data_IF_817793324529
#
_entry.id   IF_817793324529
#
_cell.length_a   1.000
_cell.length_b   1.000
_cell.length_c   1.000
_cell.angle_alpha   90.00
_cell.angle_beta   90.00
_cell.angle_gamma   90.00
#
_symmetry.space_group_name_H-M   'P 1'
#
loop_
_entity.id
_entity.type
_entity.pdbx_description
1 polymer ?
#
# COMPACT_ATOMS: atom_id res chain seq x y z
N UNK A 1 1.58 3.63 -12.13
CA UNK A 1 0.08 3.81 -11.53
C UNK A 1 -0.02 3.75 -13.25
N UNK A 2 -0.92 2.92 -13.54
CA UNK A 2 -1.83 3.39 -15.40
C UNK A 2 -2.11 3.79 -15.55
N UNK A 3 -2.65 4.74 -14.91
CA UNK A 3 -2.69 6.15 -15.21
C UNK A 3 -4.06 6.72 -15.48
N UNK A 4 -5.11 5.48 -15.58
CA UNK A 4 -6.42 5.80 -16.47
C UNK A 4 -7.72 6.07 -16.10
N UNK A 5 -7.57 5.85 -14.50
CA UNK A 5 -8.41 6.17 -12.98
C UNK A 5 -8.78 7.67 -13.80
N UNK A 6 -8.28 8.45 -13.11
CA UNK A 6 -8.39 10.04 -13.22
C UNK A 6 -8.94 10.89 -14.84
N UNK A 7 -8.63 9.49 -16.04
CA UNK A 7 -8.87 10.47 -16.89
C UNK A 7 -9.85 9.58 -17.12
N UNK A 8 -10.65 8.88 -16.53
CA UNK A 8 -11.67 7.46 -17.36
C UNK A 8 -13.12 8.33 -17.50
N UNK A 9 -13.64 8.07 -18.63
CA UNK A 9 -14.90 8.61 -18.73
C UNK A 9 -15.98 8.21 -18.13
N UNK A 10 -15.80 7.06 -17.64
CA UNK A 10 -16.64 6.75 -16.49
C UNK A 10 -16.23 7.76 -15.20
N UNK A 11 -15.87 8.08 -14.56
CA UNK A 11 -14.87 8.48 -13.59
C UNK A 11 -16.30 10.10 -13.42
N UNK A 12 -16.13 10.17 -11.93
CA UNK A 12 -17.72 11.32 -11.81
C UNK A 12 -16.82 12.76 -11.52
N UNK A 13 -15.61 12.33 -11.14
CA UNK A 13 -14.93 13.92 -10.83
C UNK A 13 -13.59 13.48 -11.22
N UNK A 14 -13.21 13.77 -12.78
CA UNK A 14 -12.50 14.32 -13.90
C UNK A 14 -11.40 14.71 -12.96
N UNK A 15 -10.03 14.34 -12.97
CA UNK A 15 -8.82 14.80 -12.15
C UNK A 15 -8.58 14.49 -11.18
N UNK A 16 -9.40 13.76 -10.72
CA UNK A 16 -9.76 13.62 -9.02
C UNK A 16 -9.69 11.72 -8.74
N UNK A 17 -8.97 11.52 -7.50
CA UNK A 17 -8.92 10.19 -7.00
C UNK A 17 -9.30 10.50 -5.34
N UNK A 18 -9.69 9.63 -5.26
CA UNK A 18 -10.41 9.53 -3.56
C UNK A 18 -10.24 8.21 -3.20
N UNK A 19 -9.96 7.77 -1.43
CA UNK A 19 -9.45 6.31 -1.12
C UNK A 19 -10.24 6.16 0.02
N UNK A 20 -11.41 6.75 0.48
CA UNK A 20 -12.26 7.24 1.43
C UNK A 20 -13.24 7.97 1.08
N UNK A 21 -14.35 7.75 1.43
CA UNK A 21 -16.13 8.00 1.10
C UNK A 21 -16.26 9.78 1.58
N UNK A 22 -15.32 10.21 2.62
CA UNK A 22 -14.98 11.72 2.95
C UNK A 22 -13.87 12.02 2.96
N UNK A 23 -12.91 11.68 2.16
CA UNK A 23 -11.59 11.64 1.69
C UNK A 23 -10.96 12.90 0.67
N UNK A 24 -9.98 13.49 0.94
CA UNK A 24 -9.44 14.74 0.16
C UNK A 24 -8.95 13.51 -1.15
N UNK A 25 -8.43 14.33 -2.21
CA UNK A 25 -8.05 14.01 -3.36
C UNK A 25 -6.87 13.78 -3.28
N UNK A 26 -6.63 11.86 -3.63
CA UNK A 26 -4.92 11.83 -3.40
C UNK A 26 -3.92 11.99 -4.65
N UNK A 27 -4.90 12.16 -5.95
CA UNK A 27 -4.25 11.88 -7.21
C UNK A 27 -3.11 13.34 -7.45
N UNK A 28 -3.58 14.44 -6.89
CA UNK A 28 -2.60 15.59 -7.72
C UNK A 28 -1.22 15.56 -6.88
N UNK A 29 -0.51 15.83 -7.74
CA UNK A 29 0.68 15.84 -6.93
C UNK A 29 1.50 14.65 -7.14
N UNK A 30 1.13 13.56 -7.29
CA UNK A 30 1.75 12.07 -6.95
C UNK A 30 2.64 11.85 -9.28
N UNK A 31 3.91 11.95 -8.47
CA UNK A 31 4.87 11.84 -9.80
C UNK A 31 4.26 10.44 -10.79
N UNK A 32 4.37 10.34 -12.03
CA UNK A 32 4.24 9.46 -13.11
C UNK A 32 5.43 8.81 -13.36
N UNK A 33 6.39 8.40 -12.67
CA UNK A 33 7.61 7.48 -12.76
C UNK A 33 7.59 6.51 -14.11
N UNK A 34 6.49 5.73 -13.99
CA UNK A 34 6.59 4.42 -14.92
C UNK A 34 5.12 4.56 -15.65
N UNK A 35 4.67 4.58 -16.96
CA UNK A 35 3.57 4.12 -17.53
C UNK A 35 3.71 3.83 -18.84
N UNK A 36 4.76 3.05 -18.84
CA UNK A 36 5.03 2.28 -20.57
C UNK A 36 4.10 1.08 -20.50
N UNK A 37 3.78 0.46 -21.41
CA UNK A 37 2.95 -0.61 -21.25
C UNK A 37 4.01 -1.82 -21.55
N UNK A 38 5.12 -1.92 -21.08
CA UNK A 38 5.59 -3.51 -21.00
C UNK A 38 5.56 -3.73 -19.57
N UNK A 39 4.67 -3.75 -18.52
CA UNK A 39 4.53 -3.57 -17.05
C UNK A 39 3.02 -4.01 -16.46
N UNK A 40 2.85 -5.16 -15.33
CA UNK A 40 1.89 -5.27 -15.22
C UNK A 40 0.98 -4.19 -14.71
N UNK A 41 0.16 -3.30 -15.58
CA UNK A 41 -1.42 -3.95 -15.86
C UNK A 41 -1.40 -4.83 -17.02
N UNK A 42 -0.48 -4.73 -17.98
CA UNK A 42 0.01 -5.70 -19.26
C UNK A 42 0.64 -6.75 -19.10
N UNK A 43 0.75 -7.82 -19.72
CA UNK A 43 1.68 -9.11 -19.92
C UNK A 43 2.61 -9.11 -19.91
N UNK A 44 3.96 -9.69 -19.82
CA UNK A 44 3.68 -10.80 -18.46
C UNK A 44 3.23 -10.37 -17.20
N UNK A 45 3.25 -11.13 -16.55
CA UNK A 45 3.04 -10.87 -14.86
C UNK A 45 4.05 -10.99 -14.26
N UNK A 46 4.22 -10.38 -12.79
CA UNK A 46 4.82 -10.73 -11.45
C UNK A 46 4.57 -12.09 -11.18
N UNK A 47 5.77 -13.19 -11.21
CA UNK A 47 6.27 -14.26 -10.53
C UNK A 47 6.50 -14.61 -9.11
N UNK A 48 6.13 -15.10 -8.34
CA UNK A 48 6.82 -15.01 -6.73
C UNK A 48 8.10 -15.47 -6.84
N UNK A 49 8.82 -16.03 -7.78
CA UNK A 49 9.95 -16.62 -7.85
C UNK A 49 10.91 -15.49 -8.14
N UNK A 50 10.43 -14.85 -9.14
CA UNK A 50 11.14 -13.78 -9.45
C UNK A 50 11.34 -12.66 -8.91
N UNK A 51 9.95 -12.32 -8.03
CA UNK A 51 9.89 -11.06 -6.82
C UNK A 51 11.58 -11.72 -5.86
N UNK A 52 10.93 -12.71 -5.35
CA UNK A 52 11.83 -13.43 -4.36
C UNK A 52 13.47 -13.09 -4.88
N UNK A 53 13.76 -13.84 -6.22
CA UNK A 53 15.03 -13.43 -6.63
C UNK A 53 15.52 -12.30 -6.47
N UNK A 54 14.66 -11.31 -6.86
CA UNK A 54 15.02 -9.53 -6.93
C UNK A 54 15.40 -9.17 -5.83
N UNK A 55 14.56 -9.18 -4.55
CA UNK A 55 14.97 -9.07 -3.51
C UNK A 55 16.45 -10.18 -2.99
N UNK A 56 16.88 -11.02 -2.69
CA UNK A 56 17.87 -11.91 -3.14
C UNK A 56 18.88 -10.83 -3.23
N UNK A 57 19.03 -10.74 -4.91
CA UNK A 57 20.00 -9.76 -5.32
C UNK A 57 20.01 -8.32 -4.92
N UNK A 58 19.45 -7.73 -4.38
CA UNK A 58 18.80 -6.63 -3.39
C UNK A 58 19.50 -6.40 -2.19
N UNK A 59 19.66 -7.86 -1.42
CA UNK A 59 19.90 -8.24 -0.51
C UNK A 59 21.84 -7.93 -0.35
N UNK A 60 22.00 -8.80 -1.27
CA UNK A 60 23.21 -9.19 -1.86
C UNK A 60 24.43 -8.11 -2.08
N UNK A 61 23.26 -6.45 -2.59
CA UNK A 61 24.36 -5.81 -3.36
C UNK A 61 24.36 -4.61 -1.96
N UNK A 62 23.76 -5.05 -0.66
CA UNK A 62 23.97 -4.59 0.66
C UNK A 62 23.66 -3.12 0.73
N UNK A 63 22.45 -2.72 -0.19
CA UNK A 63 22.02 -1.34 -0.46
C UNK A 63 20.98 -0.65 0.46
N UNK A 64 20.42 -1.82 1.57
CA UNK A 64 19.02 -1.45 2.48
C UNK A 64 19.56 -1.57 3.82
N UNK A 65 19.75 -0.87 4.26
CA UNK A 65 19.29 -1.44 6.19
C UNK A 65 18.57 -2.73 6.50
N UNK A 66 17.19 -2.46 6.48
CA UNK A 66 15.98 -2.74 6.47
C UNK A 66 14.86 -2.16 5.69
N UNK A 67 13.83 -3.40 5.20
CA UNK A 67 13.24 -3.16 4.38
C UNK A 67 11.75 -3.51 4.52
N UNK A 68 10.59 -3.19 4.46
CA UNK A 68 9.06 -3.32 4.59
C UNK A 68 8.77 -3.38 3.17
N UNK A 69 7.72 -4.77 2.88
CA UNK A 69 7.05 -4.76 2.08
C UNK A 69 5.95 -5.21 2.41
N UNK A 70 4.51 -4.57 2.16
CA UNK A 70 3.12 -4.73 2.13
C UNK A 70 2.33 -4.84 1.01
N UNK A 71 2.13 -5.97 1.01
CA UNK A 71 1.26 -6.96 -0.53
C UNK A 71 0.03 -6.97 -0.05
N UNK A 72 -0.45 -6.06 -1.55
CA UNK A 72 -2.14 -6.10 -1.65
C UNK A 72 -2.68 -6.98 -2.54
N UNK A 73 -3.32 -8.21 -2.47
CA UNK A 73 -3.79 -8.88 -3.52
C UNK A 73 -4.27 -10.56 -2.78
N UNK A 74 -5.19 -11.12 -3.68
CA UNK A 74 -5.97 -12.31 -3.00
C UNK A 74 -4.45 -13.31 -3.25
N UNK A 75 -4.63 -14.19 -2.46
CA UNK A 75 -3.61 -15.14 -2.21
C UNK A 75 -2.30 -14.76 -2.34
N UNK A 76 -2.31 -13.49 -1.39
CA UNK A 76 -0.87 -12.84 -1.12
C UNK A 76 -0.04 -13.57 -0.76
N UNK A 77 -0.01 -14.48 0.15
CA UNK A 77 0.38 -15.32 1.45
C UNK A 77 0.99 -16.28 0.69
N UNK A 78 0.91 -16.75 -0.85
CA UNK A 78 1.50 -17.67 -1.29
C UNK A 78 2.61 -16.79 -2.51
N UNK A 79 2.87 -15.70 -2.38
CA UNK A 79 3.76 -14.77 -3.01
C UNK A 79 5.16 -15.35 -1.99
N UNK A 80 5.62 -15.68 -0.54
CA UNK A 80 6.10 -15.78 0.04
C UNK A 80 6.44 -17.23 0.72
N UNK A 81 5.13 -17.64 1.17
CA UNK A 81 4.99 -19.09 1.74
C UNK A 81 5.84 -20.08 1.57
N UNK A 82 6.34 -20.87 2.34
CA UNK A 82 7.80 -21.73 1.69
C UNK A 82 8.78 -21.00 1.22
N UNK A 83 8.61 -20.01 0.63
CA UNK A 83 10.23 -19.34 -0.26
C UNK A 83 10.98 -18.17 0.37
N UNK A 84 10.52 -17.40 0.92
CA UNK A 84 10.61 -16.11 1.43
C UNK A 84 11.92 -16.28 2.69
N UNK A 85 13.23 -15.97 2.48
CA UNK A 85 14.14 -16.05 3.66
C UNK A 85 14.18 -15.32 4.46
N UNK A 86 14.56 -15.54 5.70
CA UNK A 86 14.73 -15.21 7.34
C UNK A 86 15.42 -13.51 7.45
N UNK A 87 16.65 -14.16 6.99
CA UNK A 87 17.99 -13.51 6.72
C UNK A 87 18.47 -12.50 5.71
N UNK A 88 17.57 -11.77 5.82
CA UNK A 88 17.78 -10.88 4.71
C UNK A 88 17.30 -9.02 4.96
N UNK A 89 16.84 -8.72 6.56
CA UNK A 89 16.30 -7.49 7.07
C UNK A 89 15.18 -7.16 6.18
N UNK A 90 14.51 -8.19 5.95
CA UNK A 90 13.22 -7.66 5.00
C UNK A 90 11.64 -8.21 5.45
N UNK A 91 11.27 -7.51 6.42
CA UNK A 91 9.70 -7.43 6.78
C UNK A 91 8.74 -7.79 5.53
N UNK A 92 7.98 -8.50 5.29
CA UNK A 92 6.31 -8.54 4.31
C UNK A 92 5.68 -8.76 5.63
N UNK A 93 4.42 -8.24 5.19
CA UNK A 93 3.06 -8.33 5.53
C UNK A 93 1.96 -8.56 3.99
N UNK A 94 1.47 -9.73 4.47
CA UNK A 94 -0.18 -10.05 3.29
C UNK A 94 -1.26 -9.69 3.90
N UNK A 95 -2.13 -9.20 2.86
CA UNK A 95 -3.20 -9.20 2.96
C UNK A 95 -4.10 -10.12 3.43
N UNK A 96 -3.74 -11.14 2.79
CA UNK A 96 -4.00 -12.85 3.06
C UNK A 96 -3.50 -13.80 2.54
N UNK A 97 -4.09 -14.82 3.27
CA UNK A 97 -2.85 -16.02 3.02
C UNK A 97 -2.71 -16.99 1.66
N UNK A 98 -2.72 -18.01 1.68
CA UNK A 98 -2.45 -18.66 0.39
C UNK A 98 -3.53 -19.01 -0.31
N UNK A 99 -4.70 -19.49 0.27
CA UNK A 99 -5.94 -19.81 0.37
C UNK A 99 -7.03 -19.01 0.01
N UNK A 100 -6.89 -17.58 0.26
CA UNK A 100 -8.16 -16.80 0.25
C UNK A 100 -7.48 -15.32 -0.12
N UNK A 101 -9.08 -14.51 -0.62
CA UNK A 101 -8.77 -13.55 -1.06
C UNK A 101 -8.79 -12.34 -0.85
N UNK A 102 -8.54 -11.09 -0.57
CA UNK A 102 -8.09 -9.97 -0.53
C UNK A 102 -9.39 -9.69 -0.56
N UNK A 103 -9.81 -8.26 0.16
CA UNK A 103 -11.33 -7.48 0.19
C UNK A 103 -11.30 -5.89 0.09
N UNK A 104 -12.03 -5.62 -1.05
CA UNK A 104 -12.70 -4.39 -1.27
C UNK A 104 -12.94 -3.53 0.06
N UNK A 105 -12.87 -2.36 -0.27
CA UNK A 105 -13.64 -1.15 0.57
C UNK A 105 -14.22 -0.06 0.14
N UNK A 106 -15.31 0.25 0.85
CA UNK A 106 -16.15 1.70 0.43
C UNK A 106 -16.63 1.42 -1.14
N UNK A 107 -17.51 0.15 -1.02
CA UNK A 107 -18.21 0.12 -2.12
C UNK A 107 -19.61 0.20 -2.32
N UNK A 108 -20.16 0.56 -3.49
CA UNK A 108 -21.63 0.68 -3.33
C UNK A 108 -22.33 -0.45 -2.37
N UNK A 109 -23.62 -0.23 -1.57
CA UNK A 109 -24.41 -0.84 -0.61
C UNK A 109 -23.01 -1.47 0.36
N UNK A 110 -21.70 -1.41 0.53
CA UNK A 110 -21.34 -1.43 1.78
C UNK A 110 -21.27 -0.25 2.54
N UNK A 111 -21.12 -0.57 3.91
CA UNK A 111 -20.78 0.70 4.88
C UNK A 111 -19.75 0.54 5.73
N UNK A 112 -19.10 2.06 5.52
CA UNK A 112 -19.68 3.21 4.53
C UNK A 112 -19.58 3.24 3.37
N UNK A 113 -20.75 3.59 2.35
CA UNK A 113 -20.45 3.47 1.38
C UNK A 113 -19.36 4.36 0.96
N UNK A 114 -19.29 4.68 -0.84
CA UNK A 114 -19.05 5.90 -0.76
C UNK A 114 -20.30 6.93 -1.64
N UNK A 115 -19.09 8.15 -2.20
CA UNK A 115 -20.08 8.98 -2.62
C UNK A 115 -21.36 8.48 -3.28
N UNK A 116 -22.30 8.66 -3.71
CA UNK A 116 -23.73 7.90 -4.76
C UNK A 116 -22.95 7.86 -5.94
N UNK A 117 -22.29 8.97 -6.75
CA UNK A 117 -21.61 9.13 -7.68
C UNK A 117 -20.74 8.09 -8.64
N UNK A 118 -20.11 7.67 -7.56
CA UNK A 118 -19.01 6.18 -7.74
C UNK A 118 -20.28 5.49 -7.24
N UNK A 119 -19.39 4.23 -9.15
CA UNK A 119 -19.97 2.79 -9.61
C UNK A 119 -19.14 1.49 -8.80
N UNK A 120 -17.83 1.96 -8.65
CA UNK A 120 -16.98 1.30 -8.47
C UNK A 120 -16.08 1.41 -6.50
N UNK A 121 -15.91 0.20 -5.95
CA UNK A 121 -15.06 0.45 -4.48
C UNK A 121 -13.68 1.60 -4.45
N UNK A 122 -13.78 2.38 -3.59
CA UNK A 122 -12.89 3.38 -3.70
C UNK A 122 -11.41 3.11 -3.17
N UNK A 123 -11.55 1.80 -2.28
CA UNK A 123 -10.13 1.38 -2.25
C UNK A 123 -9.95 -0.13 -1.41
N UNK A 124 -8.62 -0.69 -0.98
CA UNK A 124 -8.60 -1.92 -0.62
C UNK A 124 -8.74 -1.68 1.34
N UNK A 125 -9.35 -2.96 1.95
CA UNK A 125 -9.31 -2.74 3.19
C UNK A 125 -7.71 -3.10 3.98
N UNK A 126 -7.47 -1.50 3.71
CA UNK A 126 -5.94 -1.87 4.12
C UNK A 126 -5.16 -2.20 5.77
N UNK A 127 -6.50 -1.45 6.62
CA UNK A 127 -5.78 -1.86 7.72
C UNK A 127 -5.61 -2.94 8.43
N UNK A 128 -4.57 -3.61 8.76
CA UNK A 128 -3.75 -4.56 9.25
C UNK A 128 -4.97 -4.79 10.66
N UNK A 129 -5.30 -3.59 11.05
CA UNK A 129 -5.94 -3.49 12.46
C UNK A 129 -7.79 -3.95 12.06
N UNK A 130 -7.65 -3.60 11.39
CA UNK A 130 -9.47 -3.95 10.21
C UNK A 130 -9.30 -5.43 9.77
N UNK A 131 -8.48 -5.92 8.90
CA UNK A 131 -8.54 -7.31 8.66
C UNK A 131 -8.08 -8.45 9.55
N UNK A 132 -7.25 -8.13 10.36
CA UNK A 132 -7.50 -8.62 11.81
C UNK A 132 -8.58 -8.97 12.98
N UNK A 133 -9.53 -7.62 12.79
CA UNK A 133 -10.48 -7.78 13.18
C UNK A 133 -11.59 -8.72 13.55
N UNK A 134 -11.75 -9.14 14.84
CA UNK A 134 -12.44 -10.39 14.79
C UNK A 134 -14.32 -10.86 14.49
N UNK A 135 -14.66 -9.67 13.55
CA UNK A 135 -15.44 -9.45 12.27
C UNK A 135 -15.30 -10.42 11.59
N UNK A 136 -15.76 -11.79 10.97
CA UNK A 136 -16.42 -12.21 10.22
C UNK A 136 -15.88 -11.92 8.64
N UNK A 137 -15.57 -10.59 8.40
CA UNK A 137 -15.26 -10.22 7.23
C UNK A 137 -14.01 -9.84 6.78
N UNK A 138 -13.09 -10.11 6.67
CA UNK A 138 -12.17 -9.90 6.18
C UNK A 138 -11.06 -11.12 6.17
N UNK A 139 -9.64 -10.85 5.51
CA UNK A 139 -8.56 -11.89 5.38
C UNK A 139 -7.65 -12.25 6.77
N UNK A 140 -6.76 -13.49 6.50
CA UNK A 140 -5.40 -13.19 7.68
C UNK A 140 -4.59 -12.22 7.01
N UNK A 141 -4.28 -11.59 7.73
CA UNK A 141 -2.88 -11.21 7.38
C UNK A 141 -1.83 -11.70 7.67
N UNK A 142 -0.83 -11.76 7.25
CA UNK A 142 -0.07 -12.70 7.41
C UNK A 142 1.63 -11.73 7.32
N UNK A 143 2.73 -12.77 7.93
CA UNK A 143 3.83 -12.39 8.45
C UNK A 143 5.09 -12.99 7.57
N UNK A 144 5.77 -12.33 6.98
CA UNK A 144 7.09 -13.35 6.31
C UNK A 144 8.40 -12.23 6.64
N UNK A 145 9.70 -13.16 6.42
CA UNK A 145 10.82 -12.68 6.40
C UNK A 145 11.17 -12.43 8.30
N UNK A 146 12.22 -11.50 8.35
CA UNK A 146 12.77 -11.05 9.40
C UNK A 146 11.55 -10.07 10.36
N UNK A 147 11.13 -10.94 11.26
CA UNK A 147 10.17 -10.55 12.19
C UNK A 147 10.82 -9.31 13.27
N UNK A 148 11.86 -9.12 13.23
CA UNK A 148 12.82 -8.39 13.97
C UNK A 148 11.79 -6.83 13.85
N UNK A 149 11.92 -6.79 12.75
CA UNK A 149 11.59 -5.12 12.35
C UNK A 149 10.34 -4.52 12.85
N UNK A 150 9.24 -6.02 13.03
CA UNK A 150 7.88 -5.18 13.33
C UNK A 150 8.33 -4.62 14.71
N UNK A 151 8.99 -4.20 15.56
CA UNK A 151 9.46 -3.93 16.89
C UNK A 151 10.16 -2.67 16.78
N UNK A 152 10.37 -2.04 15.73
CA UNK A 152 10.77 -0.73 15.01
C UNK A 152 9.22 0.31 14.65
N UNK A 153 9.61 0.95 14.96
CA UNK A 153 7.44 2.03 14.81
C UNK A 153 7.69 2.27 13.28
N UNK A 154 6.57 2.60 13.17
CA UNK A 154 6.57 2.41 11.64
C UNK A 154 6.79 3.85 10.87
N UNK A 155 7.28 4.82 11.81
CA UNK A 155 7.45 6.15 12.02
C UNK A 155 8.86 6.03 10.85
N UNK A 156 9.66 5.33 11.06
CA UNK A 156 10.65 5.24 10.32
C UNK A 156 10.56 4.78 8.42
N UNK A 157 9.43 4.27 8.37
CA UNK A 157 9.64 3.87 7.11
C UNK A 157 8.61 4.64 6.21
N UNK A 158 7.33 5.13 7.26
CA UNK A 158 6.37 6.11 7.04
C UNK A 158 6.70 7.33 7.01
N UNK A 159 7.22 8.08 6.15
CA UNK A 159 7.18 9.84 7.10
C UNK A 159 6.16 10.39 7.65
N UNK A 160 6.29 10.12 8.63
CA UNK A 160 5.29 10.68 9.73
C UNK A 160 5.29 12.28 9.52
N UNK A 161 3.41 12.42 9.53
CA UNK A 161 3.58 14.13 9.48
C UNK A 161 3.62 14.23 11.23
N UNK A 162 4.16 15.27 11.56
CA UNK A 162 4.27 15.41 12.52
C UNK A 162 3.76 17.08 12.28
N UNK A 163 1.99 16.75 12.76
CA UNK A 163 1.29 17.97 12.75
C UNK A 163 1.40 18.66 13.61
N UNK A 164 2.32 19.89 13.61
CA UNK A 164 2.50 21.12 14.63
C UNK A 164 1.15 21.15 15.53
N UNK A 165 1.40 20.50 16.92
CA UNK A 165 0.18 20.42 18.11
C UNK A 165 -0.05 21.92 18.44
N UNK A 166 -0.96 22.83 18.09
CA UNK A 166 -1.63 24.30 18.48
C UNK A 166 -1.35 24.85 19.52
N UNK A 167 0.34 25.37 18.88
CA UNK A 167 0.68 26.16 20.24
C UNK A 167 0.36 27.37 19.42
N UNK A 168 -0.41 28.30 20.12
CA UNK A 168 -0.60 29.87 19.46
C UNK A 168 0.12 30.79 19.18
N UNK A 169 0.83 30.86 18.27
CA UNK A 169 1.55 32.33 17.79
C UNK A 169 1.85 31.72 16.06
N UNK A 170 1.05 32.95 15.65
CA UNK A 170 1.06 32.99 14.12
C UNK A 170 2.63 33.74 13.81
N UNK A 171 3.40 32.84 13.32
CA UNK A 171 4.14 33.31 11.80
C UNK A 171 5.18 32.36 11.74
N UNK A 172 5.31 32.72 10.09
CA UNK A 172 6.82 31.44 9.30
C UNK A 172 6.37 30.27 8.96
N UNK A 173 5.23 31.02 7.92
CA UNK A 173 5.47 30.03 6.29
C UNK A 173 7.21 29.34 5.90
N UNK A 174 7.71 27.97 6.27
CA UNK A 174 8.67 28.10 5.14
C UNK A 174 8.85 26.09 5.48
N UNK A 175 8.26 25.25 4.42
CA UNK A 175 8.54 23.95 4.26
C UNK A 175 9.56 23.73 4.01
N UNK A 176 10.47 23.56 4.44
CA UNK A 176 11.75 22.81 4.10
C UNK A 176 11.77 21.10 4.40
N UNK A 177 11.35 20.83 3.42
CA UNK A 177 11.57 19.03 3.47
C UNK A 177 13.25 19.01 3.50
N UNK A 178 13.08 18.11 4.72
CA UNK A 178 14.67 17.77 5.47
C UNK A 178 14.93 16.33 4.62
N UNK A 179 15.62 16.00 3.55
CA UNK A 179 15.80 15.04 3.10
C UNK A 179 16.92 14.70 4.09
N UNK A 180 17.25 13.57 4.91
CA UNK A 180 18.63 13.51 5.54
C UNK A 180 18.24 11.30 4.83
N UNK A 181 19.83 11.26 4.35
CA UNK A 181 19.82 9.93 3.50
C UNK A 181 19.27 8.47 4.07
#
# INVERSE_FOLDING_TARGET
MYDDIAKSELHPRPGVIINHPQGDDVYAGIPKDYYDNGWMPNMPFLYGMDFIEVLKKKHAAGTYREMVIYVEACESGSIFEGIMPKDMNIYVTTASNAQENSWGTYCPGMEPPPPPEYITCLGDLYSVKERTANANGGSHVMEYGSRSIRAEKLYLYQKVLILPLLTSHPTITNYTWLWKL
#
